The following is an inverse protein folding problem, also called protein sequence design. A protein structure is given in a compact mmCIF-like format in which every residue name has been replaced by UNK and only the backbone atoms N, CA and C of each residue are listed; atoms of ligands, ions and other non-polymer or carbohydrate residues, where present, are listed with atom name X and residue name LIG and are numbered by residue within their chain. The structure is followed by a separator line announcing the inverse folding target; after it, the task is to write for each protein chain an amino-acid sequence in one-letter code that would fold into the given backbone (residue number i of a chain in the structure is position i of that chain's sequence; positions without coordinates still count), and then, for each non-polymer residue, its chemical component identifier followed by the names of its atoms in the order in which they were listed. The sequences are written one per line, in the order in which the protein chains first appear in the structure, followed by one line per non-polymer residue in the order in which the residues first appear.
data_IF_827784070984
#
_entry.id   IF_827784070984
#
_cell.length_a   1.000
_cell.length_b   1.000
_cell.length_c   1.000
_cell.angle_alpha   90.00
_cell.angle_beta   90.00
_cell.angle_gamma   90.00
#
_symmetry.space_group_name_H-M   'P 1'
#
loop_
_entity.id
_entity.type
_entity.pdbx_description
1 polymer ?
#
# COMPACT_ATOMS: atom_id res chain seq x y z
N UNK A 1 8.08 -7.19 -18.35
CA UNK A 1 6.64 -6.12 -18.05
C UNK A 1 6.95 -5.05 -17.10
N UNK A 2 7.51 -5.11 -16.12
CA UNK A 2 7.26 -3.64 -15.68
C UNK A 2 8.02 -3.25 -15.75
N UNK A 3 10.14 -2.77 -16.20
CA UNK A 3 10.74 -2.37 -17.32
C UNK A 3 10.19 -1.75 -18.26
N UNK A 4 9.49 -2.65 -19.17
CA UNK A 4 8.60 -2.26 -20.49
C UNK A 4 7.78 -0.91 -20.34
N UNK A 5 6.99 -1.02 -18.92
CA UNK A 5 6.15 0.28 -18.80
C UNK A 5 6.67 1.05 -18.37
N UNK A 6 8.60 1.03 -18.20
CA UNK A 6 9.50 1.89 -17.39
C UNK A 6 8.38 2.24 -16.00
N UNK A 7 8.52 1.40 -15.27
CA UNK A 7 7.92 1.07 -13.71
C UNK A 7 9.60 1.10 -13.35
N UNK A 8 9.85 1.25 -12.31
CA UNK A 8 11.00 1.33 -11.88
C UNK A 8 10.88 0.37 -9.97
N UNK A 9 9.64 0.36 -9.48
CA UNK A 9 9.68 0.12 -8.12
C UNK A 9 7.91 -0.41 -8.16
N UNK A 10 7.82 -1.86 -7.52
CA UNK A 10 7.11 -2.15 -7.42
C UNK A 10 6.33 -2.30 -5.85
N UNK A 11 4.78 -2.73 -5.23
CA UNK A 11 4.41 -2.95 -4.08
C UNK A 11 4.05 -4.42 -3.87
N UNK A 12 3.88 -5.51 -3.87
CA UNK A 12 3.21 -6.80 -3.09
C UNK A 12 2.12 -6.19 -2.69
N UNK A 13 0.86 -6.40 -2.90
CA UNK A 13 -0.60 -6.14 -2.03
C UNK A 13 -0.39 -7.02 -1.06
N UNK A 14 -0.49 -6.68 0.33
CA UNK A 14 -1.04 -8.00 1.35
C UNK A 14 -0.64 -9.20 1.46
N UNK A 15 0.59 -9.54 0.63
CA UNK A 15 1.34 -11.00 0.31
C UNK A 15 3.31 -10.49 0.45
N UNK A 16 3.89 -11.57 1.21
CA UNK A 16 5.08 -12.15 1.12
C UNK A 16 5.20 -12.69 -0.38
N UNK A 17 6.10 -12.09 -1.51
CA UNK A 17 6.62 -12.52 -2.43
C UNK A 17 7.30 -14.02 -1.99
N UNK A 18 7.32 -15.07 -2.34
CA UNK A 18 8.59 -16.15 -2.81
C UNK A 18 9.71 -15.77 -3.05
N UNK A 19 11.42 -15.78 -2.39
CA UNK A 19 12.14 -15.14 -2.79
C UNK A 19 12.71 -15.20 -4.19
N UNK A 20 12.35 -16.41 -4.96
CA UNK A 20 13.04 -15.99 -6.28
C UNK A 20 12.77 -14.19 -7.05
N UNK A 21 11.15 -13.49 -6.82
CA UNK A 21 10.49 -12.64 -7.16
C UNK A 21 11.74 -11.34 -6.84
N UNK A 22 12.11 -11.50 -5.57
CA UNK A 22 13.39 -10.73 -4.77
C UNK A 22 14.73 -10.75 -5.26
N UNK A 23 14.75 -12.55 -5.49
CA UNK A 23 16.46 -12.51 -6.49
C UNK A 23 16.23 -11.77 -7.65
N UNK A 24 15.50 -11.74 -8.44
CA UNK A 24 14.80 -11.20 -9.72
C UNK A 24 14.72 -9.89 -9.82
N UNK A 25 14.39 -9.08 -8.79
CA UNK A 25 14.38 -7.68 -8.47
C UNK A 25 15.88 -7.54 -7.96
N UNK A 26 16.25 -8.06 -7.31
CA UNK A 26 17.99 -8.06 -7.19
C UNK A 26 18.66 -7.94 -8.47
N UNK A 27 18.72 -8.80 -9.50
CA UNK A 27 19.09 -8.87 -10.83
C UNK A 27 18.89 -7.60 -11.46
N UNK A 28 17.48 -7.17 -11.88
CA UNK A 28 17.17 -6.46 -12.58
C UNK A 28 17.05 -4.66 -12.30
N UNK A 29 17.27 -4.58 -11.10
CA UNK A 29 17.20 -3.49 -10.55
C UNK A 29 16.00 -3.08 -10.49
N UNK A 30 14.85 -3.71 -9.86
CA UNK A 30 13.82 -3.37 -9.75
C UNK A 30 13.36 -2.91 -7.77
N UNK A 31 13.17 -1.79 -7.81
CA UNK A 31 13.00 -1.38 -6.50
C UNK A 31 11.84 -2.48 -6.02
N UNK A 32 12.01 -2.73 -4.31
CA UNK A 32 10.69 -3.58 -3.97
C UNK A 32 10.28 -2.65 -2.52
N UNK A 33 9.08 -2.07 -2.28
CA UNK A 33 8.49 -1.88 -1.11
C UNK A 33 8.00 -3.13 -0.87
N UNK A 34 8.88 -3.77 -0.04
CA UNK A 34 8.35 -5.06 0.57
C UNK A 34 6.93 -5.06 1.72
N UNK A 35 6.11 -5.68 1.15
CA UNK A 35 4.66 -5.49 2.14
C UNK A 35 4.29 -6.77 3.02
N UNK A 36 4.07 -7.23 4.47
CA UNK A 36 3.46 -8.05 4.87
C UNK A 36 2.23 -8.61 4.65
N UNK A 37 1.56 -9.70 5.27
CA UNK A 37 0.64 -10.08 5.30
C UNK A 37 -0.79 -9.45 5.74
N UNK A 38 0.16 -8.61 6.70
CA UNK A 38 -0.81 -7.77 7.88
C UNK A 38 -2.05 -7.05 7.14
N UNK A 39 -3.03 -7.62 6.69
CA UNK A 39 -4.44 -7.15 6.03
C UNK A 39 -5.28 -7.46 6.79
N UNK A 40 -6.29 -6.59 7.13
CA UNK A 40 -7.50 -6.46 8.12
C UNK A 40 -8.72 -6.70 6.71
N UNK A 41 -9.28 -6.93 6.03
CA UNK A 41 -10.08 -7.42 5.34
C UNK A 41 -11.59 -7.63 5.19
N UNK A 42 -12.77 -7.82 5.13
CA UNK A 42 -14.33 -8.43 5.38
C UNK A 42 -13.50 -9.72 5.06
N UNK A 43 -14.13 -10.86 6.30
CA UNK A 43 -13.86 -11.65 6.57
C UNK A 43 -12.02 -11.91 6.99
N UNK A 44 -11.72 -11.38 7.06
CA UNK A 44 -10.20 -11.67 7.53
C UNK A 44 -9.80 -11.36 8.80
N UNK A 45 -8.61 -11.60 9.92
CA UNK A 45 -8.53 -11.71 10.51
C UNK A 45 -9.19 -10.75 11.76
N UNK A 46 -9.42 -11.96 12.87
CA UNK A 46 -9.90 -11.24 14.44
C UNK A 46 -9.28 -10.27 14.95
N UNK A 47 -9.36 -8.61 14.83
CA UNK A 47 -8.95 -7.59 14.75
C UNK A 47 -8.90 -7.40 16.93
N UNK A 48 -9.98 -8.05 17.15
CA UNK A 48 -9.95 -8.31 18.66
C UNK A 48 -9.14 -9.55 19.60
N UNK A 49 -8.42 -10.12 18.27
CA UNK A 49 -7.40 -11.72 19.48
C UNK A 49 -6.57 -10.89 19.67
N UNK A 50 -5.83 -11.06 20.87
CA UNK A 50 -4.62 -11.29 20.87
C UNK A 50 -3.74 -11.81 20.13
N UNK A 51 -4.00 -13.27 19.91
CA UNK A 51 -3.52 -14.03 19.06
C UNK A 51 -3.31 -13.70 17.24
N UNK A 52 -4.51 -12.75 17.28
CA UNK A 52 -3.52 -11.87 15.73
C UNK A 52 -2.39 -11.24 16.08
N UNK A 53 -2.50 -10.36 16.97
CA UNK A 53 -1.69 -9.20 17.29
C UNK A 53 -0.47 -10.30 17.87
N UNK A 54 -0.30 -11.42 18.32
CA UNK A 54 1.04 -11.74 18.58
C UNK A 54 1.42 -12.41 17.40
N UNK A 55 0.50 -13.37 16.58
CA UNK A 55 0.83 -14.02 15.18
C UNK A 55 1.70 -12.76 14.10
N UNK A 56 1.23 -11.56 13.88
CA UNK A 56 1.65 -10.39 13.31
C UNK A 56 2.86 -10.06 13.81
N UNK A 57 3.25 -10.04 15.13
CA UNK A 57 4.91 -9.45 15.36
C UNK A 57 5.86 -10.50 15.01
N UNK A 58 5.08 -12.03 15.55
CA UNK A 58 6.04 -12.85 14.91
C UNK A 58 5.90 -12.79 13.10
N UNK A 59 5.23 -12.96 12.42
CA UNK A 59 5.35 -13.06 10.97
C UNK A 59 6.63 -11.68 10.38
N UNK A 60 5.58 -10.69 10.72
CA UNK A 60 6.55 -9.51 10.52
C UNK A 60 8.32 -9.53 10.91
N UNK A 61 8.54 -10.21 11.99
CA UNK A 61 10.25 -10.92 12.20
C UNK A 61 10.47 -11.32 11.46
N UNK A 62 10.36 -12.80 11.44
CA UNK A 62 10.68 -13.26 10.02
C UNK A 62 10.70 -12.85 8.90
N UNK A 63 9.97 -12.41 8.25
CA UNK A 63 9.43 -11.29 6.91
C UNK A 63 10.73 -10.60 7.01
N UNK A 64 11.38 -9.78 7.93
CA UNK A 64 12.07 -8.79 8.00
C UNK A 64 13.67 -9.37 7.46
N UNK A 65 13.79 -10.73 8.54
CA UNK A 65 14.76 -11.48 8.74
C UNK A 65 14.91 -12.02 7.44
N UNK A 66 13.72 -12.99 6.53
CA UNK A 66 14.15 -13.03 5.80
C UNK A 66 14.62 -12.71 4.41
N UNK A 67 13.77 -11.27 4.26
CA UNK A 67 14.10 -10.37 3.22
C UNK A 67 15.07 -9.20 3.27
N UNK A 68 15.50 -8.95 4.08
CA UNK A 68 16.77 -7.54 5.19
C UNK A 68 17.70 -7.55 3.55
N UNK A 69 18.53 -8.48 3.22
CA UNK A 69 19.73 -8.66 2.34
C UNK A 69 19.57 -8.64 1.02
N UNK A 70 18.59 -8.22 1.06
CA UNK A 70 17.64 -8.39 -0.59
C UNK A 70 17.93 -6.81 -0.87
N UNK A 71 18.91 -6.44 -2.08
CA UNK A 71 19.24 -5.29 -2.37
C UNK A 71 18.38 -4.52 -3.13
N UNK A 72 17.22 -5.10 -3.82
CA UNK A 72 15.99 -4.27 -4.30
C UNK A 72 15.05 -4.35 -3.43
N UNK A 73 15.04 -4.73 -2.50
CA UNK A 73 14.12 -4.48 -1.07
C UNK A 73 14.56 -2.76 -0.68
N UNK A 74 13.53 -1.50 -0.75
CA UNK A 74 14.04 -0.38 -0.07
C UNK A 74 13.22 0.25 0.93
N UNK A 75 12.29 -0.49 1.24
CA UNK A 75 11.31 -0.64 2.34
C UNK A 75 10.34 -1.15 2.76
N UNK A 76 9.76 -1.03 3.98
CA UNK A 76 9.03 -2.14 4.88
C UNK A 76 7.78 -1.42 5.19
N UNK A 77 6.57 -2.16 4.20
CA UNK A 77 4.99 -1.72 4.33
C UNK A 77 4.90 -2.42 5.26
N UNK A 78 4.57 -2.05 6.68
CA UNK A 78 3.85 -3.25 7.52
C UNK A 78 2.29 -3.32 7.79
N UNK A 79 1.85 -2.97 6.95
CA UNK A 79 0.43 -3.18 6.80
C UNK A 79 -0.99 -2.74 5.86
N UNK A 80 -1.69 -2.99 5.58
CA UNK A 80 -2.13 -2.44 4.25
C UNK A 80 -4.03 -2.38 4.77
N UNK A 81 -4.50 -1.38 4.43
CA UNK A 81 -6.20 -1.39 4.91
C UNK A 81 -6.12 -0.92 6.22
N UNK A 82 -5.70 -1.81 7.11
CA UNK A 82 -6.30 -1.95 8.52
C UNK A 82 -6.92 -0.75 9.09
N UNK A 83 -6.99 0.46 9.20
CA UNK A 83 -7.38 1.70 9.20
C UNK A 83 -9.02 1.53 8.36
N UNK A 84 -9.33 1.87 7.78
CA UNK A 84 -10.32 2.13 6.79
C UNK A 84 -11.09 0.65 7.27
N UNK A 85 -10.20 -0.47 7.12
CA UNK A 85 -11.25 -1.67 7.39
C UNK A 85 -12.12 -1.62 8.32
N UNK A 86 -10.76 -1.56 9.54
CA UNK A 86 -11.36 -1.40 11.12
C UNK A 86 -12.91 0.09 11.53
N UNK A 87 -12.95 1.02 10.57
CA UNK A 87 -13.31 1.99 10.53
C UNK A 87 -14.39 1.82 9.91
N UNK A 88 -14.74 1.46 8.50
CA UNK A 88 -15.42 1.47 7.56
C UNK A 88 -16.27 0.03 7.35
N UNK A 89 -15.60 -0.96 7.19
CA UNK A 89 -15.82 -2.37 6.79
C UNK A 89 -16.48 -3.23 8.08
N UNK A 90 -15.50 -2.36 9.22
CA UNK A 90 -16.19 -3.52 10.70
C UNK A 90 -16.93 -2.81 11.66
N UNK A 91 -17.10 -1.16 10.99
CA UNK A 91 -17.37 -0.67 12.03
C UNK A 91 -17.09 -0.35 13.18
N UNK A 92 -15.87 -0.58 13.99
CA UNK A 92 -15.76 -0.92 15.31
C UNK A 92 -14.22 0.14 15.33
N UNK A 93 -14.62 1.43 15.62
CA UNK A 93 -13.26 2.74 15.85
C UNK A 93 -12.96 2.00 17.27
N UNK A 94 -13.27 1.66 17.77
CA UNK A 94 -12.76 1.13 19.67
C UNK A 94 -11.62 0.68 19.69
N UNK A 95 -11.12 -0.29 18.23
CA UNK A 95 -10.05 -1.04 18.16
C UNK A 95 -9.10 0.01 17.33
N UNK A 96 -9.08 1.30 17.10
CA UNK A 96 -8.24 1.91 16.59
C UNK A 96 -7.16 2.74 17.85
N UNK A 97 -7.31 2.28 18.84
CA UNK A 97 -6.01 2.52 20.01
C UNK A 97 -5.30 1.53 20.00
N UNK A 98 -5.80 0.09 19.33
CA UNK A 98 -4.92 -1.43 19.16
C UNK A 98 -3.93 -1.36 18.52
N UNK A 99 -4.78 -0.94 17.19
CA UNK A 99 -4.28 -0.69 15.78
C UNK A 99 -2.83 0.45 16.15
N UNK A 100 -3.06 1.67 16.48
CA UNK A 100 -2.01 2.58 16.56
C UNK A 100 -0.89 1.48 17.78
N UNK A 101 -1.03 1.48 18.55
CA UNK A 101 0.08 0.88 19.21
C UNK A 101 0.55 -0.32 18.72
N UNK A 102 -0.10 -0.96 17.90
CA UNK A 102 0.40 -2.30 16.82
C UNK A 102 1.57 -1.87 16.14
N UNK A 103 1.12 -0.81 15.23
CA UNK A 103 1.85 -0.16 14.38
C UNK A 103 3.50 0.41 15.21
N UNK A 104 2.91 1.31 16.35
CA UNK A 104 4.86 1.40 17.07
C UNK A 104 5.70 0.39 17.53
N UNK A 105 4.33 -1.09 17.92
CA UNK A 105 5.16 -1.80 17.95
C UNK A 105 6.56 -3.15 16.99
N UNK A 106 5.18 -2.97 15.61
CA UNK A 106 5.28 -3.24 14.74
C UNK A 106 6.90 -2.63 13.92
N UNK A 107 6.82 -1.27 14.32
CA UNK A 107 7.92 0.25 13.72
C UNK A 107 9.16 -0.78 14.73
N UNK A 108 9.06 -0.77 15.86
CA UNK A 108 10.17 -1.09 16.38
C UNK A 108 10.57 -2.31 16.23
N UNK A 109 9.70 -3.73 15.74
CA UNK A 109 10.67 -4.73 15.33
C UNK A 109 11.19 -4.36 14.16
N UNK A 110 10.81 -3.73 13.00
CA UNK A 110 11.42 -3.27 11.96
C UNK A 110 12.66 -2.65 11.94
N UNK A 111 12.70 -1.97 13.25
CA UNK A 111 13.90 -1.00 13.14
C UNK A 111 14.84 -1.99 14.34
N UNK A 112 14.74 -2.95 15.00
CA UNK A 112 15.28 -4.06 15.66
C UNK A 112 16.19 -5.15 14.71
N UNK A 113 15.42 -4.93 13.66
CA UNK A 113 16.15 -6.16 12.63
C UNK A 113 16.64 -5.57 10.97
N UNK A 114 16.54 -4.51 10.71
CA UNK A 114 16.75 -3.89 9.70
C UNK A 114 16.63 -2.18 10.34
N UNK A 115 17.84 -1.64 10.78
CA UNK A 115 17.60 -0.37 10.74
C UNK A 115 17.77 0.58 10.16
N UNK A 116 17.99 -0.04 8.67
CA UNK A 116 19.05 1.03 7.64
C UNK A 116 17.76 1.27 6.90
N UNK A 117 16.40 0.64 6.66
CA UNK A 117 15.73 1.44 5.43
C UNK A 117 14.03 1.55 6.50
N UNK A 118 13.39 2.82 5.81
CA UNK A 118 12.05 3.02 5.96
C UNK A 118 11.46 2.24 6.26
N UNK A 119 10.14 2.46 6.95
CA UNK A 119 9.06 1.84 7.25
C UNK A 119 7.48 2.76 6.56
N UNK A 120 7.15 2.23 6.17
CA UNK A 120 5.46 2.95 5.97
C UNK A 120 4.51 1.53 6.59
N UNK A 121 3.14 2.13 6.40
CA UNK A 121 1.92 1.40 6.73
C UNK A 121 1.09 1.76 5.52
N UNK A 122 0.67 1.14 4.47
CA UNK A 122 -0.62 1.24 3.66
C UNK A 122 -1.57 1.40 3.90
N UNK A 123 -2.29 1.98 4.67
CA UNK A 123 -3.31 2.26 5.09
C UNK A 123 -4.38 3.31 4.66
N UNK A 124 -4.05 3.86 3.52
CA UNK A 124 -4.64 5.01 2.98
C UNK A 124 -5.08 6.58 3.50
N UNK A 125 -4.93 6.25 4.92
CA UNK A 125 -5.15 7.58 5.69
C UNK A 125 -4.38 8.05 6.78
N UNK A 126 -4.25 9.02 6.71
CA UNK A 126 -3.46 9.54 8.13
C UNK A 126 -3.93 10.43 8.93
N UNK A 127 -3.90 10.18 10.26
CA UNK A 127 -4.50 11.09 11.54
C UNK A 127 -3.94 12.29 11.64
N UNK A 128 -2.62 12.54 10.99
CA UNK A 128 -1.60 13.57 11.46
C UNK A 128 -0.99 13.35 12.83
N UNK A 129 -1.10 12.46 12.98
CA UNK A 129 -1.12 12.26 15.20
C UNK A 129 0.70 12.01 15.33
N UNK A 130 1.65 11.63 13.82
CA UNK A 130 2.92 11.40 14.22
C UNK A 130 3.13 9.72 14.20
N UNK A 131 2.37 9.15 14.29
CA UNK A 131 2.75 7.79 14.50
C UNK A 131 3.30 7.09 13.23
N UNK A 132 2.25 7.30 11.72
CA UNK A 132 2.68 7.11 10.81
C UNK A 132 3.97 7.99 9.92
N UNK A 133 5.41 7.33 9.44
CA UNK A 133 6.46 8.51 8.70
C UNK A 133 5.91 9.38 7.79
N UNK A 134 4.59 8.05 6.49
CA UNK A 134 4.72 8.71 5.33
C UNK A 134 3.30 8.66 5.26
N UNK A 135 2.89 9.47 4.91
CA UNK A 135 1.36 9.06 4.15
C UNK A 135 1.32 8.21 3.29
N UNK A 136 0.72 7.56 3.08
CA UNK A 136 0.27 6.74 1.91
C UNK A 136 -1.44 7.03 1.44
N UNK A 137 -1.82 7.22 0.86
CA UNK A 137 -2.74 7.83 0.24
C UNK A 137 -3.70 6.94 -0.86
N UNK A 138 -4.75 5.99 -0.97
CA UNK A 138 -5.36 5.34 -1.31
C UNK A 138 -6.14 5.92 -2.06
N UNK A 139 -6.83 5.49 -3.76
CA UNK A 139 -7.80 5.87 -4.52
C UNK A 139 -8.00 7.28 -4.37
N UNK A 140 -7.04 8.36 -4.12
CA UNK A 140 -7.25 9.52 -3.95
C UNK A 140 -7.40 10.39 -5.24
N UNK A 141 -8.41 11.51 -4.93
CA UNK A 141 -8.37 12.86 -5.92
C UNK A 141 -7.57 13.99 -5.46
N UNK A 142 -7.52 14.47 -7.12
CA UNK A 142 -6.60 15.90 -6.69
C UNK A 142 -6.48 16.56 -5.44
N UNK A 143 -7.75 16.64 -4.56
CA UNK A 143 -8.52 17.30 -3.18
C UNK A 143 -7.73 16.71 -2.75
N UNK A 144 -7.54 15.22 -2.55
CA UNK A 144 -7.10 14.06 -1.25
C UNK A 144 -5.35 14.43 -1.15
N UNK A 145 -5.16 14.27 -2.62
CA UNK A 145 -3.61 14.80 -2.81
C UNK A 145 -3.37 16.00 -2.17
N UNK A 146 -3.85 17.10 -1.92
CA UNK A 146 -3.68 18.54 -1.45
C UNK A 146 -3.41 18.17 0.22
N UNK A 147 -4.67 17.16 0.86
CA UNK A 147 -4.84 17.19 2.39
C UNK A 147 -3.71 16.59 2.55
N UNK A 148 -3.16 15.54 1.76
CA UNK A 148 -1.75 14.62 1.89
C UNK A 148 -0.45 15.75 2.44
N UNK A 149 -0.37 16.70 1.43
CA UNK A 149 0.39 17.37 1.21
C UNK A 149 0.75 18.40 2.53
N UNK A 150 -0.59 18.69 2.36
CA UNK A 150 -0.91 19.98 3.95
C UNK A 150 -0.40 18.83 5.54
N UNK A 151 -0.53 18.12 5.38
CA UNK A 151 -0.05 16.87 6.73
C UNK A 151 1.57 17.51 7.40
N UNK A 152 2.29 17.68 5.83
CA UNK A 152 3.47 18.02 6.19
C UNK A 152 4.82 17.14 6.41
N UNK A 153 4.63 16.12 6.14
CA UNK A 153 5.44 14.85 5.95
C UNK A 153 5.33 14.49 4.47
N UNK A 154 6.47 13.03 4.01
CA UNK A 154 6.56 12.60 3.03
C UNK A 154 4.90 12.00 2.63
N UNK A 155 4.76 12.08 1.69
CA UNK A 155 3.79 11.38 0.96
C UNK A 155 3.80 10.49 -0.27
N UNK A 156 2.73 9.53 -0.43
CA UNK A 156 3.25 9.00 -1.84
C UNK A 156 1.31 8.28 -2.34
N UNK A 157 1.45 7.59 -3.61
CA UNK A 157 -0.03 6.97 -3.39
C UNK A 157 0.37 5.29 -3.57
N UNK A 158 -0.28 4.70 -2.29
CA UNK A 158 -0.34 3.04 -2.73
C UNK A 158 -1.10 2.67 -3.36
N UNK A 159 -2.18 2.94 -3.31
CA UNK A 159 -3.43 2.28 -4.86
C UNK A 159 -3.85 3.67 -5.36
N UNK A 160 -3.76 3.67 -6.68
CA UNK A 160 -4.38 4.27 -7.09
C UNK A 160 -5.56 3.72 -9.15
N UNK A 161 -6.57 4.76 -9.21
CA UNK A 161 -7.41 4.30 -9.95
C UNK A 161 -8.54 3.30 -9.76
N UNK A 162 -8.92 2.84 -10.35
CA UNK A 162 -10.39 2.09 -10.14
C UNK A 162 -10.19 0.88 -9.44
N UNK A 163 -10.16 0.44 -8.06
CA UNK A 163 -9.52 -1.25 -7.46
C UNK A 163 -10.72 -1.78 -7.89
N UNK A 164 -11.84 -1.51 -8.85
CA UNK A 164 -12.67 -2.77 -9.49
C UNK A 164 -12.84 -2.31 -10.67
N UNK A 165 -12.00 -2.47 -11.45
CA UNK A 165 -12.66 -3.17 -13.29
C UNK A 165 -13.12 -4.42 -13.12
N UNK A 166 -14.09 -5.05 -12.56
CA UNK A 166 -14.61 -6.02 -12.06
C UNK A 166 -15.17 -6.41 -13.29
N UNK A 167 -16.05 -5.11 -13.68
CA UNK A 167 -16.78 -5.77 -14.94
C UNK A 167 -17.26 -4.84 -15.93
N UNK A 168 -17.68 -5.10 -17.43
CA UNK A 168 -17.62 -3.99 -18.45
C UNK A 168 -18.50 -2.83 -18.08
N UNK A 169 -19.42 -3.03 -17.60
CA UNK A 169 -20.32 -1.81 -16.98
C UNK A 169 -20.08 -0.69 -15.88
N UNK A 170 -18.73 -0.93 -14.86
CA UNK A 170 -18.13 -0.67 -14.12
C UNK A 170 -17.23 0.15 -14.63
N UNK A 171 -16.65 -0.32 -15.64
CA UNK A 171 -15.54 0.58 -16.64
C UNK A 171 -16.32 1.83 -17.78
N UNK A 172 -17.46 0.88 -18.12
CA UNK A 172 -18.49 2.14 -18.78
C UNK A 172 -18.86 3.15 -17.96
N UNK A 173 -18.97 3.03 -16.97
CA UNK A 173 -19.69 4.15 -15.88
C UNK A 173 -18.59 5.18 -15.50
N UNK A 174 -17.19 4.67 -14.92
CA UNK A 174 -15.86 5.48 -14.81
C UNK A 174 -15.11 6.13 -16.09
N UNK A 175 -15.50 5.80 -17.27
CA UNK A 175 -14.49 6.00 -18.58
C UNK A 175 -15.63 5.68 -19.63
N UNK A 176 -16.60 6.14 -19.34
CA UNK A 176 -17.49 6.16 -20.58
C UNK A 176 -17.58 4.74 -21.91
N UNK A 177 -18.59 4.65 -22.59
CA UNK A 177 -19.16 3.44 -23.19
C UNK A 177 -18.11 2.50 -24.07
N UNK A 178 -16.92 4.14 -24.37
CA UNK A 178 -15.77 3.47 -25.81
C UNK A 178 -15.04 2.72 -24.90
N UNK A 179 -14.70 2.58 -23.26
CA UNK A 179 -13.76 1.96 -22.68
C UNK A 179 -14.09 0.53 -22.50
N UNK A 180 -15.50 0.12 -22.47
CA UNK A 180 -16.44 -0.61 -22.88
C UNK A 180 -16.11 -1.67 -24.02
N UNK A 181 -16.51 -0.98 -25.07
CA UNK A 181 -16.71 -1.43 -26.36
C UNK A 181 -15.15 -2.20 -27.16
N UNK A 182 -14.19 -1.57 -26.47
CA UNK A 182 -12.75 -2.03 -27.01
C UNK A 182 -11.52 -1.99 -26.03
N UNK A 183 -10.96 -3.05 -26.15
CA UNK A 183 -9.50 -3.15 -25.02
C UNK A 183 -8.99 -1.61 -25.73
N UNK A 184 -8.74 -1.14 -26.25
CA UNK A 184 -8.47 0.03 -27.04
C UNK A 184 -8.70 1.18 -25.98
N UNK A 185 -9.87 0.96 -25.57
CA UNK A 185 -10.87 2.35 -24.76
C UNK A 185 -10.41 1.75 -23.93
N UNK A 186 -10.16 1.07 -23.38
CA UNK A 186 -9.93 0.40 -22.01
C UNK A 186 -8.55 0.94 -21.16
N UNK A 187 -7.48 0.84 -22.07
CA UNK A 187 -6.38 1.03 -22.07
C UNK A 187 -5.80 2.81 -22.14
N UNK A 188 -6.92 3.47 -22.87
CA UNK A 188 -7.01 5.28 -22.91
C UNK A 188 -7.79 5.62 -21.55
N UNK A 189 -8.72 5.01 -20.77
CA UNK A 189 -9.37 4.95 -19.93
C UNK A 189 -8.43 4.65 -18.48
N UNK A 190 -7.70 3.71 -18.63
CA UNK A 190 -6.64 3.55 -17.52
C UNK A 190 -5.71 4.84 -17.59
N UNK A 191 -5.06 5.22 -18.60
CA UNK A 191 -4.40 5.77 -19.19
C UNK A 191 -4.75 7.17 -18.21
N UNK A 192 -5.68 7.69 -18.58
CA UNK A 192 -6.18 9.26 -18.04
C UNK A 192 -6.38 8.99 -16.97
N UNK A 193 -6.36 8.20 -16.52
CA UNK A 193 -6.66 7.94 -14.92
C UNK A 193 -5.42 7.80 -14.05
N UNK A 194 -4.44 7.66 -14.65
CA UNK A 194 -2.94 7.77 -14.43
C UNK A 194 -2.66 9.09 -14.16
N UNK A 195 -2.65 9.34 -15.85
CA UNK A 195 -2.17 11.16 -16.07
C UNK A 195 -2.60 12.25 -14.98
N UNK A 196 -3.98 11.85 -14.98
CA UNK A 196 -4.27 13.23 -13.94
C UNK A 196 -3.55 13.34 -12.57
N UNK A 197 -3.35 11.88 -11.82
CA UNK A 197 -2.39 12.02 -10.43
C UNK A 197 -1.18 12.62 -10.94
N UNK A 198 -0.26 12.09 -12.06
CA UNK A 198 1.04 12.43 -12.59
C UNK A 198 1.31 13.94 -12.55
N UNK A 199 0.19 14.36 -13.62
CA UNK A 199 0.79 15.44 -13.87
C UNK A 199 0.56 16.66 -12.50
N UNK A 200 -0.60 16.38 -11.53
CA UNK A 200 -0.40 17.29 -10.85
C UNK A 200 1.14 16.92 -9.87
N UNK A 201 1.44 15.88 -9.60
CA UNK A 201 2.71 15.82 -8.79
C UNK A 201 3.97 15.93 -9.66
N UNK A 202 4.13 16.50 -10.57
CA UNK A 202 5.02 16.95 -11.67
C UNK A 202 4.92 18.43 -11.84
N UNK A 203 4.29 19.15 -11.52
CA UNK A 203 3.86 20.46 -11.94
C UNK A 203 4.04 21.59 -10.60
N UNK A 204 4.62 20.56 -9.28
CA UNK A 204 5.07 21.47 -8.43
C UNK A 204 6.72 20.69 -8.22
#
# INVERSE_FOLDING_TARGET
AIKGMNANAVRPHAQVYPRFYLDMADEMGICVLNETANWASDGGPKLDSDLFWEASKEHLKRFVLRDRNHASVFGWSISNENKPVILHVYNRPELMPVQKKAWEEWRDIVHQYDPTRPWISADGEDDGDGILPVTVGHYGDINSMKRWIEIGKPWGIGEHSMAYYGTPEQVAKYNGERAYESQEGRMEGLANECYNPVSYTHLR
#
